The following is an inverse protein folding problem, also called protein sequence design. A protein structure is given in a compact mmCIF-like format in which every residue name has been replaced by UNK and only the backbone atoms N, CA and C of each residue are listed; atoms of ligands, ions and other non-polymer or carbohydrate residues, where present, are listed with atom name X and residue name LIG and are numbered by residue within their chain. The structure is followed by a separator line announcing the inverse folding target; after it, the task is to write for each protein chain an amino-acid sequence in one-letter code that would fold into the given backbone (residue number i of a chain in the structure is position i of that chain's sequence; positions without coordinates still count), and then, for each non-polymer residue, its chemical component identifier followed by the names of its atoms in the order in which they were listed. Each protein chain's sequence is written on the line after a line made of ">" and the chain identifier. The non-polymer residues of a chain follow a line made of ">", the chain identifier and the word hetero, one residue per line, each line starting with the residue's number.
data_IF_218427209763
#
_entry.id   IF_218427209763
#
_cell.length_a   1.000
_cell.length_b   1.000
_cell.length_c   1.000
_cell.angle_alpha   90.00
_cell.angle_beta   90.00
_cell.angle_gamma   90.00
#
_symmetry.space_group_name_H-M   'P 1'
#
loop_
_entity.id
_entity.type
_entity.pdbx_description
1 polymer ?
#
# COMPACT_ATOMS: atom_id res chain seq x y z
N UNK A 1 -19.23 -3.27 -4.99
CA UNK A 1 -17.72 -3.85 -4.46
C UNK A 1 -17.11 -3.17 -4.95
N UNK A 2 -15.81 -2.06 -4.95
CA UNK A 2 -14.79 -1.65 -5.65
C UNK A 2 -14.19 -2.54 -5.52
N UNK A 3 -12.99 -2.74 -7.02
CA UNK A 3 -11.66 -3.91 -7.03
C UNK A 3 -10.24 -3.07 -6.42
N UNK A 4 -9.74 -3.71 -6.20
CA UNK A 4 -8.51 -3.30 -5.63
C UNK A 4 -7.91 -2.16 -5.89
N UNK A 5 -8.00 -1.84 -7.38
CA UNK A 5 -7.00 -0.65 -8.33
C UNK A 5 -7.92 0.72 -7.23
N UNK A 6 -9.42 0.33 -7.88
CA UNK A 6 -9.79 1.77 -7.11
C UNK A 6 -9.58 2.17 -5.69
N UNK A 7 -9.55 0.91 -5.25
CA UNK A 7 -9.54 1.34 -3.60
C UNK A 7 -8.41 2.00 -3.07
N UNK A 8 -7.01 1.14 -3.80
CA UNK A 8 -5.70 1.91 -3.59
C UNK A 8 -5.98 3.98 -4.34
N UNK A 9 -6.18 4.01 -5.14
CA UNK A 9 -6.74 5.10 -5.54
C UNK A 9 -7.45 6.10 -4.86
N UNK A 10 -8.24 5.58 -4.25
CA UNK A 10 -9.31 6.16 -2.93
C UNK A 10 -8.13 6.53 -1.70
N UNK A 11 -7.28 5.56 -1.62
CA UNK A 11 -6.41 5.94 -0.44
C UNK A 11 -5.19 6.99 -0.89
N UNK A 12 -5.09 7.16 -2.44
CA UNK A 12 -3.83 8.03 -2.69
C UNK A 12 -4.58 9.53 -2.36
N UNK A 13 -5.71 9.71 -3.14
CA UNK A 13 -6.75 10.31 -2.96
C UNK A 13 -6.52 11.06 -1.49
N UNK A 14 -7.31 10.42 -0.69
CA UNK A 14 -6.80 10.84 0.97
C UNK A 14 -5.75 11.15 1.31
N UNK A 15 -4.84 10.92 1.16
CA UNK A 15 -3.06 11.16 1.03
C UNK A 15 -2.96 12.32 1.15
N UNK A 16 -3.32 12.91 -0.64
CA UNK A 16 -3.29 14.23 -1.58
C UNK A 16 -3.65 15.17 -0.07
N UNK A 17 -5.16 14.89 -0.39
CA UNK A 17 -6.30 14.81 0.88
C UNK A 17 -5.78 15.87 2.61
N UNK A 18 -4.92 14.76 3.09
CA UNK A 18 -4.14 15.12 3.81
C UNK A 18 -3.42 15.85 4.39
N UNK A 19 -2.18 15.76 3.35
CA UNK A 19 -1.29 16.71 2.90
C UNK A 19 -1.58 18.22 2.81
N UNK A 20 -2.98 18.51 1.99
CA UNK A 20 -3.34 19.09 2.29
C UNK A 20 -4.10 19.93 3.10
N UNK A 21 -4.81 19.38 4.05
CA UNK A 21 -4.57 19.67 5.60
C UNK A 21 -3.59 20.22 6.31
N UNK A 22 -2.69 19.79 6.30
CA UNK A 22 -1.43 19.79 6.76
C UNK A 22 -0.63 21.18 6.14
N UNK A 23 -1.04 21.30 4.94
CA UNK A 23 -0.54 23.09 3.99
C UNK A 23 -0.94 23.98 4.78
N UNK A 24 -2.50 24.22 5.33
CA UNK A 24 -3.15 24.81 5.54
C UNK A 24 -3.10 25.33 7.21
N UNK A 25 -2.52 24.41 7.94
CA UNK A 25 -2.35 24.38 9.20
C UNK A 25 -1.30 25.13 9.44
N UNK A 26 0.23 24.63 8.51
CA UNK A 26 0.88 25.26 8.19
C UNK A 26 0.92 26.83 8.44
N UNK A 27 0.11 27.30 7.03
CA UNK A 27 -0.18 28.41 6.78
C UNK A 27 -1.03 29.54 7.92
N UNK A 28 -1.65 28.91 8.75
CA UNK A 28 -2.26 29.73 9.63
C UNK A 28 -1.53 30.36 10.79
N UNK A 29 0.05 30.30 10.22
CA UNK A 29 0.71 30.80 12.31
C UNK A 29 0.52 30.29 13.35
N UNK A 30 -0.39 29.16 13.58
CA UNK A 30 -1.41 29.47 14.90
C UNK A 30 -0.68 27.77 15.82
N UNK A 31 0.81 27.98 16.54
CA UNK A 31 0.90 26.99 16.97
C UNK A 31 0.24 25.69 17.60
N UNK A 32 -0.71 25.14 16.54
CA UNK A 32 -1.74 24.47 16.75
C UNK A 32 -1.32 22.79 17.33
N UNK A 33 -0.37 22.25 17.88
CA UNK A 33 0.41 21.15 18.13
C UNK A 33 -0.88 19.83 17.93
N UNK A 34 -1.68 20.62 18.62
CA UNK A 34 -2.44 19.38 18.65
C UNK A 34 -3.95 19.20 17.39
N UNK A 35 -4.25 20.21 16.41
CA UNK A 35 -4.50 20.09 14.98
C UNK A 35 -3.72 18.69 14.66
N UNK A 36 -2.04 19.60 14.50
CA UNK A 36 -1.26 19.08 13.64
C UNK A 36 -1.28 17.88 13.69
N UNK A 37 -1.39 17.33 15.40
CA UNK A 37 -1.23 16.11 15.73
C UNK A 37 -2.16 15.03 14.65
N UNK A 38 -3.53 15.53 15.12
CA UNK A 38 -4.60 15.04 15.01
C UNK A 38 -4.97 15.01 13.23
N UNK A 39 -4.53 15.39 12.66
CA UNK A 39 -4.05 15.05 10.91
C UNK A 39 -2.76 14.64 10.58
N UNK A 40 -1.59 14.40 11.53
CA UNK A 40 -0.63 13.82 10.99
C UNK A 40 -0.57 12.68 11.63
N UNK A 41 -1.14 12.15 12.94
CA UNK A 41 -1.05 10.31 13.06
C UNK A 41 -1.99 9.70 12.11
N UNK A 42 -2.96 9.99 11.69
CA UNK A 42 -3.84 8.89 11.10
C UNK A 42 -3.31 8.68 9.63
N UNK A 43 -2.87 10.02 9.24
CA UNK A 43 -1.94 10.00 7.64
C UNK A 43 -0.66 8.94 7.86
N UNK A 44 -0.06 9.52 8.97
CA UNK A 44 1.10 8.33 8.86
C UNK A 44 0.74 7.18 9.09
N UNK A 45 -0.14 6.43 9.97
CA UNK A 45 -0.36 5.20 10.63
C UNK A 45 -0.71 4.68 8.61
N UNK A 46 -1.94 5.64 8.02
CA UNK A 46 -2.82 4.89 6.74
C UNK A 46 -1.28 4.55 5.75
N UNK A 47 -0.43 5.36 5.87
CA UNK A 47 0.61 5.20 4.68
C UNK A 47 1.42 4.32 5.27
N UNK A 48 1.59 3.53 6.16
CA UNK A 48 2.67 2.54 6.47
C UNK A 48 1.46 1.03 6.25
N UNK A 49 0.20 1.05 6.26
CA UNK A 49 -0.77 0.02 6.56
C UNK A 49 -1.25 -0.11 4.91
N UNK A 50 -0.68 0.90 3.86
CA UNK A 50 -1.17 0.81 2.83
C UNK A 50 0.27 0.29 2.17
N UNK A 51 1.02 0.57 2.50
CA UNK A 51 2.28 0.24 1.53
C UNK A 51 2.09 -1.18 2.30
N UNK A 52 2.29 -1.59 3.36
CA UNK A 52 2.01 -3.01 3.94
C UNK A 52 0.90 -4.50 3.27
N UNK A 53 -0.05 -3.71 3.03
CA UNK A 53 -1.19 -4.18 2.37
C UNK A 53 -0.60 -4.48 1.03
N UNK A 54 -0.23 -3.33 0.52
CA UNK A 54 0.02 -3.32 -1.19
C UNK A 54 1.32 -4.73 -1.32
N UNK A 55 2.35 -4.32 -0.60
CA UNK A 55 3.51 -5.07 -0.50
C UNK A 55 2.89 -6.97 -0.10
N UNK A 56 1.80 -7.05 0.47
CA UNK A 56 1.07 -8.42 0.46
C UNK A 56 0.49 -9.00 0.11
N UNK A 57 -0.38 -8.39 -0.80
CA UNK A 57 -1.31 -8.87 -1.63
C UNK A 57 -1.63 -8.54 -3.55
N UNK A 58 -0.86 -7.07 -3.44
CA UNK A 58 -1.22 -6.41 -4.56
C UNK A 58 0.29 -7.36 -5.60
N UNK A 59 1.53 -6.34 -5.40
CA UNK A 59 2.54 -6.56 -5.66
C UNK A 59 2.80 -8.18 -6.11
N UNK A 60 2.47 -9.12 -5.78
CA UNK A 60 2.57 -10.66 -5.75
C UNK A 60 1.91 -10.72 -7.01
N UNK A 61 0.67 -9.99 -7.21
CA UNK A 61 -0.21 -10.73 -8.06
C UNK A 61 0.48 -9.62 -9.38
N UNK A 62 0.70 -8.24 -9.61
CA UNK A 62 1.55 -7.65 -10.45
C UNK A 62 2.61 -8.48 -10.75
N UNK A 63 3.72 -9.00 -9.94
CA UNK A 63 4.70 -10.00 -10.43
C UNK A 63 4.09 -10.74 -11.18
N UNK A 64 2.93 -11.63 -10.99
CA UNK A 64 2.88 -12.80 -11.82
C UNK A 64 1.90 -12.68 -12.99
N UNK A 65 1.22 -11.47 -13.32
CA UNK A 65 -0.15 -11.11 -14.02
C UNK A 65 0.25 -9.80 -15.20
N UNK A 66 1.16 -8.90 -14.39
CA UNK A 66 1.82 -7.82 -15.32
C UNK A 66 2.34 -7.69 -16.31
N UNK A 67 2.66 -6.70 -17.41
CA UNK A 67 3.73 -6.47 -18.31
C UNK A 67 5.21 -7.40 -18.09
N UNK A 68 6.08 -6.83 -19.03
CA UNK A 68 7.13 -7.01 -19.13
C UNK A 68 7.90 -6.52 -18.07
N UNK A 69 7.03 -4.79 -17.63
CA UNK A 69 7.81 -4.09 -16.74
C UNK A 69 7.84 -4.14 -15.37
N UNK A 70 6.48 -5.24 -15.03
CA UNK A 70 5.90 -5.30 -13.72
C UNK A 70 7.38 -5.28 -12.41
N UNK A 71 8.21 -6.11 -12.42
CA UNK A 71 9.66 -6.40 -12.04
C UNK A 71 10.24 -4.64 -11.72
N UNK A 72 10.53 -4.15 -12.46
CA UNK A 72 10.77 -2.60 -12.27
C UNK A 72 9.87 -1.87 -11.67
N UNK A 73 8.55 -1.87 -11.62
CA UNK A 73 7.76 -1.07 -11.44
C UNK A 73 7.47 -1.57 -9.17
N UNK A 74 7.68 -3.05 -9.55
CA UNK A 74 7.42 -3.37 -8.02
C UNK A 74 9.25 -3.15 -7.30
N UNK A 75 10.38 -3.27 -8.39
CA UNK A 75 11.57 -2.82 -6.94
C UNK A 75 11.30 -1.19 -7.07
N UNK A 76 11.09 -0.29 -7.98
CA UNK A 76 10.99 1.06 -7.54
C UNK A 76 9.57 0.98 -6.21
N UNK A 77 8.41 0.66 -6.57
CA UNK A 77 7.34 0.81 -5.81
C UNK A 77 8.04 0.17 -3.97
N UNK A 78 8.47 -0.44 -3.80
CA UNK A 78 9.00 -1.34 -2.87
C UNK A 78 10.54 -0.08 -2.05
N UNK A 79 11.28 0.22 -2.58
CA UNK A 79 12.32 1.14 -2.69
C UNK A 79 11.24 2.30 -2.04
N UNK A 80 10.46 3.24 -2.89
CA UNK A 80 9.75 4.43 -2.68
C UNK A 80 8.68 3.81 -1.02
N UNK A 81 8.07 2.52 -0.66
CA UNK A 81 7.63 2.51 0.47
C UNK A 81 8.39 2.37 1.51
N UNK A 82 9.88 2.11 1.40
CA UNK A 82 10.41 2.32 2.49
C UNK A 82 10.97 4.06 2.92
N UNK A 83 11.39 4.55 1.55
CA UNK A 83 11.64 6.05 2.12
C UNK A 83 10.39 6.72 2.56
N UNK A 84 8.68 6.43 2.45
CA UNK A 84 7.62 6.67 2.81
C UNK A 84 7.65 6.79 4.31
N UNK A 85 8.51 5.72 4.46
CA UNK A 85 8.60 4.98 5.98
C UNK A 85 9.43 5.65 6.99
N UNK A 86 10.68 6.13 6.33
CA UNK A 86 11.81 6.62 7.04
C UNK A 86 11.03 8.12 7.23
N UNK A 87 10.54 8.42 5.95
CA UNK A 87 9.80 10.08 6.46
C UNK A 87 9.10 10.13 7.64
N UNK A 88 8.35 9.25 7.85
CA UNK A 88 7.17 8.72 8.88
C UNK A 88 7.77 8.76 10.07
N UNK A 89 8.81 7.65 10.04
CA UNK A 89 10.20 7.59 11.06
C UNK A 89 10.45 8.71 12.10
N UNK A 90 10.82 9.60 11.12
CA UNK A 90 11.43 10.86 11.06
C UNK A 90 11.13 12.10 11.64
N UNK A 91 9.47 11.91 11.28
CA UNK A 91 8.67 13.27 11.60
C UNK A 91 8.05 12.61 12.79
N UNK A 92 7.75 11.28 13.22
CA UNK A 92 7.43 11.24 14.49
C UNK A 92 8.41 11.22 15.50
N UNK A 93 9.72 11.03 14.92
CA UNK A 93 10.87 11.28 16.06
C UNK A 93 10.80 12.40 16.61
N UNK A 94 10.69 14.17 15.59
CA UNK A 94 10.49 15.43 15.44
C UNK A 94 9.19 15.72 16.46
N UNK A 95 10.08 17.20 17.33
CA UNK A 95 8.61 17.71 17.93
C UNK A 95 7.50 18.03 16.74
N UNK A 96 6.25 18.06 17.46
CA UNK A 96 5.44 19.04 16.75
C UNK A 96 5.82 20.10 16.19
N UNK A 97 5.53 21.00 15.24
CA UNK A 97 5.39 22.52 15.01
C UNK A 97 7.05 22.54 14.83
N UNK A 98 8.32 22.10 15.07
CA UNK A 98 9.64 22.64 14.33
C UNK A 98 9.64 22.40 13.11
N UNK A 99 10.46 23.21 12.66
CA UNK A 99 11.30 23.17 11.40
C UNK A 99 11.56 21.25 11.30
N UNK A 100 12.32 20.54 11.77
CA UNK A 100 12.67 19.04 11.37
C UNK A 100 11.48 18.42 11.16
N UNK A 101 10.60 18.84 12.26
CA UNK A 101 9.08 17.61 11.94
C UNK A 101 9.03 18.46 10.29
N UNK A 102 8.54 19.34 10.18
CA UNK A 102 7.87 19.97 9.03
C UNK A 102 8.35 19.44 7.54
N UNK A 103 10.13 19.76 7.63
CA UNK A 103 11.32 18.71 6.64
C UNK A 103 10.43 17.54 6.49
N UNK A 104 10.68 17.15 7.76
CA UNK A 104 10.40 15.43 7.64
C UNK A 104 9.53 14.46 6.83
N UNK A 105 7.87 15.32 7.23
CA UNK A 105 6.71 15.52 6.86
C UNK A 105 6.82 16.08 5.00
N UNK A 106 7.86 16.91 4.93
CA UNK A 106 7.88 16.97 3.47
C UNK A 106 8.23 16.27 2.85
N UNK A 107 9.66 15.01 3.09
CA UNK A 107 10.47 14.59 2.03
C UNK A 107 9.15 12.96 2.63
N UNK A 108 8.48 12.66 3.11
CA UNK A 108 7.18 11.68 3.32
C UNK A 108 6.49 12.07 2.24
N UNK A 109 5.92 13.48 2.06
CA UNK A 109 5.21 14.00 1.09
C UNK A 109 5.65 13.26 -0.37
N UNK A 110 6.82 14.15 -0.67
CA UNK A 110 7.66 14.15 -1.87
C UNK A 110 8.08 12.81 -2.35
N UNK A 111 8.16 11.85 -1.21
CA UNK A 111 8.28 10.28 -1.94
C UNK A 111 6.85 9.62 -1.90
N UNK A 112 5.95 9.61 -1.03
CA UNK A 112 4.41 9.84 -1.54
C UNK A 112 3.65 9.88 -2.70
N UNK A 113 4.15 11.25 -3.43
CA UNK A 113 3.93 11.82 -4.40
C UNK A 113 4.23 11.32 -5.76
N UNK A 114 6.02 10.99 -5.65
CA UNK A 114 6.38 10.16 -6.73
C UNK A 114 6.03 8.78 -6.98
N UNK A 115 5.91 8.26 -5.61
CA UNK A 115 5.28 7.15 -5.59
C UNK A 115 4.34 6.67 -6.39
N UNK A 116 2.89 7.65 -5.81
CA UNK A 116 1.57 7.42 -6.40
C UNK A 116 1.37 7.78 -7.65
N UNK A 117 2.47 8.60 -8.18
CA UNK A 117 2.31 9.32 -9.87
C UNK A 117 2.95 8.40 -10.76
N UNK A 118 4.16 7.27 -9.79
CA UNK A 118 4.41 5.89 -10.70
C UNK A 118 3.26 4.75 -10.55
N UNK A 119 2.52 4.11 -9.69
CA UNK A 119 1.93 3.62 -9.71
C UNK A 119 0.82 3.62 -10.53
N UNK A 120 0.30 4.82 -10.01
CA UNK A 120 -1.31 5.13 -11.23
C UNK A 120 -1.21 4.90 -12.52
N UNK A 121 0.15 5.21 -13.12
CA UNK A 121 0.85 5.53 -14.41
C UNK A 121 0.96 3.78 -15.34
N UNK A 122 1.33 3.07 -14.12
CA UNK A 122 2.49 2.07 -14.52
C UNK A 122 1.32 0.19 -13.70
N UNK A 123 1.73 0.48 -12.48
CA UNK A 123 1.59 -0.72 -12.18
C UNK A 123 -0.27 -1.01 -11.96
N UNK A 124 -1.22 0.24 -11.65
CA UNK A 124 -2.26 0.21 -11.30
C UNK A 124 -3.02 0.04 -12.89
N UNK A 125 -2.28 0.53 -13.72
CA UNK A 125 -2.95 0.88 -15.03
C UNK A 125 -2.44 -0.57 -15.84
N UNK A 126 -1.23 -1.03 -15.53
CA UNK A 126 -1.21 -2.47 -16.06
C UNK A 126 -2.20 -3.32 -15.72
N UNK A 127 -1.95 -3.65 -14.36
CA UNK A 127 -2.97 -4.60 -13.66
C UNK A 127 -4.14 -4.68 -13.96
N UNK A 128 -5.31 -3.47 -14.33
CA UNK A 128 -6.48 -3.01 -14.81
C UNK A 128 -6.41 -3.83 -16.14
N UNK A 129 -5.46 -3.89 -16.91
CA UNK A 129 -5.65 -4.30 -18.56
C UNK A 129 -5.39 -6.07 -18.29
N UNK A 130 -4.50 -6.35 -17.35
CA UNK A 130 -4.15 -7.71 -17.68
C UNK A 130 -4.86 -8.75 -16.57
N UNK A 131 -5.13 -7.87 -15.20
CA UNK A 131 -5.99 -9.04 -14.53
C UNK A 131 -7.36 -9.38 -14.31
N UNK A 132 -8.32 -10.17 -14.50
CA UNK A 132 -9.12 -10.90 -14.47
C UNK A 132 -10.08 -9.95 -13.34
N UNK A 133 -11.23 -9.41 -13.80
CA UNK A 133 -11.89 -8.33 -12.49
C UNK A 133 -12.17 -9.35 -11.56
N UNK A 134 -12.71 -10.86 -11.65
CA UNK A 134 -12.95 -11.58 -10.07
C UNK A 134 -11.81 -11.59 -9.40
N UNK A 135 -10.23 -12.01 -10.03
CA UNK A 135 -9.46 -11.28 -9.03
C UNK A 135 -9.09 -10.06 -8.37
N UNK A 136 -9.52 -8.65 -9.07
CA UNK A 136 -9.27 -7.62 -8.51
C UNK A 136 -10.19 -7.63 -7.64
N UNK A 137 -12.08 -8.00 -7.84
CA UNK A 137 -12.61 -7.68 -6.80
C UNK A 137 -12.25 -8.55 -5.74
N UNK A 138 -11.55 -9.63 -5.64
CA UNK A 138 -11.30 -10.59 -4.64
C UNK A 138 -9.89 -9.98 -3.61
N UNK A 139 -9.34 -9.36 -4.53
CA UNK A 139 -8.25 -9.10 -3.66
C UNK A 139 -8.61 -6.99 -3.02
N UNK A 140 -9.85 -6.38 -3.75
CA UNK A 140 -10.75 -5.44 -3.13
C UNK A 140 -11.22 -5.77 -1.91
N UNK A 141 -12.17 -7.31 -1.77
CA UNK A 141 -12.42 -7.32 -0.20
C UNK A 141 -11.60 -7.25 0.50
N UNK A 142 -10.49 -8.31 0.34
CA UNK A 142 -8.98 -8.68 1.40
C UNK A 142 -8.40 -7.27 1.67
N UNK A 143 -8.40 -6.28 0.81
CA UNK A 143 -7.84 -5.15 0.66
C UNK A 143 -8.95 -4.36 2.37
N UNK A 144 -10.32 -4.45 1.71
CA UNK A 144 -11.06 -3.05 2.33
C UNK A 144 -11.56 -4.13 4.33
N UNK A 145 -11.06 -5.48 4.16
CA UNK A 145 -10.71 -6.46 5.24
C UNK A 145 -9.78 -5.35 5.77
N UNK A 146 -9.07 -5.78 5.44
CA UNK A 146 -7.17 -5.58 6.17
C UNK A 146 -7.22 -4.53 6.38
N UNK A 147 -7.57 -3.01 5.79
CA UNK A 147 -7.82 -1.98 6.45
C UNK A 147 -8.56 -1.29 7.80
N UNK A 148 -10.18 -2.16 7.21
CA UNK A 148 -10.90 -1.82 8.08
C UNK A 148 -10.50 -2.91 9.93
N UNK A 149 -10.04 -3.76 9.86
CA UNK A 149 -8.70 -4.28 10.85
C UNK A 149 -7.96 -3.71 11.56
N UNK A 150 -7.57 -3.21 10.21
CA UNK A 150 -5.91 -2.73 10.58
C UNK A 150 -5.85 -1.24 10.62
N UNK A 151 -6.64 -0.19 11.65
CA UNK A 151 -6.73 1.38 11.31
C UNK A 151 -5.77 2.14 11.44
N UNK A 152 -4.58 0.98 12.19
CA UNK A 152 -3.30 1.58 12.74
C UNK A 152 -2.59 0.68 11.85
N UNK A 153 -0.85 0.93 13.18
CA UNK A 153 0.08 -0.67 12.68
C UNK A 153 0.45 -1.38 13.67
N UNK A 154 -0.64 -1.32 14.46
CA UNK A 154 -0.32 -1.80 15.71
C UNK A 154 -1.00 -3.37 15.16
N UNK A 155 0.58 -4.17 16.13
CA UNK A 155 0.53 -5.78 15.26
C UNK A 155 1.14 -5.98 14.41
N UNK A 156 1.28 -4.96 13.50
CA UNK A 156 1.75 -5.02 11.99
C UNK A 156 3.64 -4.78 12.03
N UNK A 157 3.95 -5.88 11.26
CA UNK A 157 5.40 -5.48 10.71
C UNK A 157 6.16 -4.70 9.68
N UNK A 158 5.78 -3.44 10.01
CA UNK A 158 6.20 -2.15 9.43
C UNK A 158 7.99 -1.93 9.88
N UNK A 159 8.23 -2.67 8.81
CA UNK A 159 9.95 -2.16 8.75
C UNK A 159 9.93 -2.29 7.05
N UNK A 160 11.52 -1.86 6.89
CA UNK A 160 11.99 -1.84 5.67
C UNK A 160 12.02 -3.55 4.76
N UNK A 161 12.22 -3.16 3.49
CA UNK A 161 12.48 -4.44 2.80
C UNK A 161 13.43 -3.57 1.55
N UNK A 162 14.22 -5.35 1.32
CA UNK A 162 15.55 -5.15 0.09
C UNK A 162 14.28 -5.33 -0.90
N UNK A 163 14.59 -4.55 -2.03
CA UNK A 163 13.40 -4.39 -3.39
C UNK A 163 13.95 -5.78 -4.03
N UNK A 164 14.94 -5.79 -4.17
CA UNK A 164 15.79 -7.16 -5.19
C UNK A 164 15.17 -8.39 -4.24
N UNK A 165 15.65 -8.37 -2.81
CA UNK A 165 14.83 -9.84 -2.18
C UNK A 165 13.75 -10.08 -2.25
N UNK A 166 12.78 -8.95 -1.99
CA UNK A 166 11.54 -8.93 -1.76
C UNK A 166 11.07 -9.93 -3.18
N UNK A 167 11.13 -9.05 -4.59
CA UNK A 167 11.21 -9.57 -5.67
C UNK A 167 11.64 -10.98 -6.04
N UNK A 168 12.87 -11.57 -5.57
CA UNK A 168 13.60 -12.99 -5.51
C UNK A 168 12.56 -13.84 -4.85
N UNK A 169 12.49 -13.15 -3.66
CA UNK A 169 11.27 -14.61 -2.89
C UNK A 169 9.77 -14.31 -3.41
N UNK A 170 9.02 -13.51 -3.97
CA UNK A 170 7.77 -13.49 -4.74
C UNK A 170 8.00 -14.33 -5.64
N UNK A 171 9.03 -14.13 -6.57
CA UNK A 171 9.41 -15.04 -7.90
C UNK A 171 9.55 -16.57 -7.82
N UNK A 172 10.30 -16.91 -6.65
CA UNK A 172 10.84 -18.16 -5.88
C UNK A 172 9.37 -18.30 -5.38
N UNK A 173 8.61 -18.30 -5.07
CA UNK A 173 7.56 -18.80 -4.17
C UNK A 173 6.50 -19.91 -4.69
N UNK A 174 6.77 -21.20 -4.67
CA UNK A 174 6.07 -22.18 -5.11
C UNK A 174 4.31 -21.86 -5.06
N UNK A 175 3.68 -21.94 -6.17
CA UNK A 175 2.40 -22.19 -5.76
C UNK A 175 1.54 -22.93 -4.68
N UNK A 176 0.88 -23.00 -3.79
CA UNK A 176 0.41 -23.76 -3.13
C UNK A 176 -0.53 -24.78 -3.92
N UNK A 177 -0.01 -26.42 -3.67
CA UNK A 177 -0.31 -27.20 -4.31
C UNK A 177 -1.89 -26.68 -4.53
N UNK A 178 -2.95 -27.18 -5.68
CA UNK A 178 -4.29 -27.10 -5.89
C UNK A 178 -4.36 -28.44 -4.87
N UNK A 179 -5.30 -27.73 -4.00
CA UNK A 179 -6.53 -28.50 -3.08
C UNK A 179 -6.99 -29.63 -3.65
N UNK A 180 -6.58 -30.76 -3.89
CA UNK A 180 -7.10 -31.65 -4.64
C UNK A 180 -8.78 -31.73 -4.35
N UNK A 181 -9.40 -31.03 -5.33
CA UNK A 181 -10.82 -31.43 -5.21
C UNK A 181 -11.53 -31.95 -6.04
N UNK A 182 -11.21 -33.40 -6.14
CA UNK A 182 -11.68 -34.17 -6.39
C UNK A 182 -12.52 -35.29 -6.36
N UNK A 183 -14.05 -34.57 -6.85
CA UNK A 183 -14.68 -34.88 -6.33
C UNK A 183 -15.29 -36.51 -6.59
N UNK A 184 -14.80 -37.37 -5.35
CA UNK A 184 -15.89 -38.61 -5.57
C UNK A 184 -16.86 -38.55 -5.61
N UNK A 185 -16.91 -38.36 -6.86
CA UNK A 185 -18.51 -38.82 -7.55
C UNK A 185 -18.68 -40.76 -7.60
N UNK A 186 -19.05 -41.27 -6.31
CA UNK A 186 -19.10 -42.59 -5.99
C UNK A 186 -20.03 -43.20 -7.15
N UNK A 187 -19.35 -44.17 -7.88
CA UNK A 187 -20.04 -44.73 -8.99
C UNK A 187 -21.31 -45.49 -7.98
N UNK A 188 -22.29 -45.08 -8.38
CA UNK A 188 -23.35 -45.93 -8.69
C UNK A 188 -24.17 -46.47 -9.79
N UNK A 189 -23.17 -47.53 -9.99
CA UNK A 189 -24.11 -48.60 -10.69
C UNK A 189 -25.05 -49.67 -9.61
N UNK A 190 -25.96 -49.74 -10.13
CA UNK A 190 -26.87 -50.83 -9.82
C UNK A 190 -27.47 -51.04 -8.61
N UNK A 191 -28.44 -51.19 -8.07
CA UNK A 191 -29.99 -52.10 -8.32
C UNK A 191 -31.01 -51.42 -8.52
#
# INVERSE_FOLDING_TARGET
>A
MADITMLILADHDWFREQFARLDYLQAQAADDRDALQRVWRPLADKLDVHAYIEEKIFYPQLLKRGSADAEGETLDAIGDHNDIRDGVRAANAAQPGTEQRWAAVGRTREANDDHMAEEEREGLSDFRRTAPIGLREALGRQYAEFMAEHPTTEGLPIIDRDPAGYVEQVQNAQPPKPADFSLRIGSLKGQ
#
